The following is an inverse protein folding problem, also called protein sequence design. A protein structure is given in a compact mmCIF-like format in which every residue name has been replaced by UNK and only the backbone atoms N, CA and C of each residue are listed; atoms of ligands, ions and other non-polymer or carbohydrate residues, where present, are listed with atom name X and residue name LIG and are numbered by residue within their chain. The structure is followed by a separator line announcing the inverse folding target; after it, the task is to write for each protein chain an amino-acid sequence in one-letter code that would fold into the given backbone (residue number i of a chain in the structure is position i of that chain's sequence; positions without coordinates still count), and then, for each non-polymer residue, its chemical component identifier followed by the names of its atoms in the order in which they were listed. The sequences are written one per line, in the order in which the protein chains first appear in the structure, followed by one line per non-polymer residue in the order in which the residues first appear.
data_IF_994839467584
#
_entry.id   IF_994839467584
#
_cell.length_a   1.000
_cell.length_b   1.000
_cell.length_c   1.000
_cell.angle_alpha   90.00
_cell.angle_beta   90.00
_cell.angle_gamma   90.00
#
_symmetry.space_group_name_H-M   'P 1'
#
loop_
_entity.id
_entity.type
_entity.pdbx_description
1 polymer ?
#
# COMPACT_ATOMS: atom_id res chain seq x y z
N UNK A 1 -40.51 -11.74 47.37
CA UNK A 1 -39.52 -11.38 45.78
C UNK A 1 -38.23 -11.55 46.23
N UNK A 2 -37.47 -12.72 46.27
CA UNK A 2 -35.99 -12.89 46.14
C UNK A 2 -35.52 -12.69 45.45
N UNK A 3 -34.30 -12.19 45.22
CA UNK A 3 -32.67 -13.08 45.50
C UNK A 3 -31.72 -12.09 45.05
N UNK A 4 -31.21 -11.82 46.62
CA UNK A 4 -29.63 -12.08 46.68
C UNK A 4 -28.70 -12.28 45.92
N UNK A 5 -27.26 -11.69 46.36
CA UNK A 5 -25.74 -12.38 46.02
C UNK A 5 -25.66 -12.74 44.79
N UNK A 6 -24.21 -11.67 44.27
CA UNK A 6 -23.05 -11.83 44.03
C UNK A 6 -22.15 -10.53 43.59
N UNK A 7 -21.19 -10.15 44.15
CA UNK A 7 -20.25 -9.74 43.63
C UNK A 7 -19.45 -9.40 44.79
N UNK A 8 -19.34 -10.64 44.71
CA UNK A 8 -17.80 -10.64 46.07
C UNK A 8 -15.89 -11.88 45.63
N UNK A 9 -16.03 -11.91 43.89
CA UNK A 9 -15.28 -12.89 43.99
C UNK A 9 -13.83 -12.35 43.21
N UNK A 10 -14.06 -10.98 42.86
CA UNK A 10 -13.05 -10.79 41.80
C UNK A 10 -11.82 -9.80 42.47
N UNK A 11 -11.69 -9.34 43.87
CA UNK A 11 -10.73 -8.72 44.49
C UNK A 11 -10.05 -9.28 45.32
N UNK A 12 -9.46 -10.81 44.91
CA UNK A 12 -8.33 -11.19 45.79
C UNK A 12 -7.34 -12.74 44.87
N UNK A 13 -6.97 -12.16 43.26
CA UNK A 13 -6.28 -12.73 42.63
C UNK A 13 -5.27 -12.21 42.32
N UNK A 14 -4.97 -10.35 42.67
CA UNK A 14 -4.03 -9.61 41.92
C UNK A 14 -3.05 -8.95 43.30
N UNK A 15 -3.06 -9.24 44.26
CA UNK A 15 -2.00 -9.68 45.84
C UNK A 15 -0.66 -10.31 45.72
N UNK A 16 -0.38 -11.52 44.49
CA UNK A 16 0.64 -12.54 45.30
C UNK A 16 1.87 -12.54 44.30
N UNK A 17 2.04 -11.25 43.23
CA UNK A 17 3.12 -10.91 42.31
C UNK A 17 3.91 -9.55 42.13
N UNK A 18 3.24 -8.60 43.02
CA UNK A 18 4.12 -7.23 43.21
C UNK A 18 4.43 -7.13 44.62
N UNK A 19 5.24 -7.37 45.42
CA UNK A 19 5.38 -6.70 46.16
C UNK A 19 5.97 -5.44 46.53
N UNK A 20 6.35 -4.80 45.79
CA UNK A 20 6.92 -3.28 46.10
C UNK A 20 5.88 -2.22 45.24
N UNK A 21 5.07 -2.01 46.29
CA UNK A 21 4.53 -0.54 46.13
C UNK A 21 3.32 -0.36 47.38
N UNK A 22 4.88 0.15 48.39
CA UNK A 22 4.30 1.13 49.40
C UNK A 22 3.98 2.33 48.94
N UNK A 23 2.33 2.87 49.53
CA UNK A 23 1.93 3.82 49.40
C UNK A 23 1.48 4.73 50.68
N UNK A 24 2.97 5.32 51.26
CA UNK A 24 2.48 6.61 52.12
C UNK A 24 2.06 7.80 51.93
N UNK A 25 0.27 7.57 52.25
CA UNK A 25 -0.09 8.75 52.48
C UNK A 25 0.50 9.93 52.71
N UNK A 26 0.39 11.13 52.22
CA UNK A 26 -0.69 12.38 53.27
C UNK A 26 -0.13 13.46 51.65
N UNK A 27 -1.31 14.57 52.15
CA UNK A 27 -1.48 16.12 51.81
C UNK A 27 -2.28 16.15 50.14
N UNK A 28 -3.67 16.91 50.14
CA UNK A 28 -4.32 17.60 49.69
C UNK A 28 -3.31 18.53 49.02
N UNK A 29 -3.72 18.80 48.58
CA UNK A 29 -3.64 20.84 47.54
C UNK A 29 -4.82 20.48 46.08
N UNK A 30 -5.39 21.61 46.26
CA UNK A 30 -6.31 21.98 45.66
C UNK A 30 -5.93 22.45 44.23
N UNK A 31 -5.63 22.05 42.97
CA UNK A 31 -5.66 23.00 41.71
C UNK A 31 -6.00 22.59 40.56
N UNK A 32 -7.02 23.46 39.92
CA UNK A 32 -7.29 23.74 38.17
C UNK A 32 -7.07 23.01 37.53
N UNK A 33 -8.46 22.50 36.97
CA UNK A 33 -8.74 21.69 35.86
C UNK A 33 -8.41 22.51 34.27
N UNK A 34 -7.31 21.59 34.41
CA UNK A 34 -6.90 21.71 32.47
C UNK A 34 -7.02 20.63 32.13
N UNK A 35 -7.94 20.85 31.25
CA UNK A 35 -8.48 19.45 30.08
C UNK A 35 -6.86 19.96 28.99
N UNK A 36 -6.29 19.00 29.57
CA UNK A 36 -4.94 18.11 28.72
C UNK A 36 -5.89 17.30 28.09
N UNK A 37 -6.24 17.16 26.96
CA UNK A 37 -6.40 16.20 25.43
C UNK A 37 -5.61 15.96 25.31
N UNK A 38 -5.35 14.56 25.90
CA UNK A 38 -4.21 13.53 25.67
C UNK A 38 -5.32 12.77 23.95
N UNK A 39 -4.26 13.45 23.06
CA UNK A 39 -4.43 12.36 21.94
C UNK A 39 -4.03 11.59 21.98
N UNK A 40 -4.26 10.06 22.15
CA UNK A 40 -3.77 8.84 22.24
C UNK A 40 -3.71 8.62 20.39
N UNK A 41 -2.18 8.55 20.16
CA UNK A 41 -2.06 8.54 19.01
C UNK A 41 -2.66 7.23 18.60
N UNK A 42 -3.35 7.53 17.08
CA UNK A 42 -4.21 6.31 16.82
C UNK A 42 -3.25 5.15 16.67
N UNK A 43 -1.88 5.13 16.67
CA UNK A 43 -1.22 3.95 16.48
C UNK A 43 -0.84 3.19 17.90
N UNK A 44 -1.24 3.62 19.12
CA UNK A 44 -0.81 2.99 20.10
C UNK A 44 -2.07 1.88 20.56
N UNK A 45 -3.74 2.24 19.92
CA UNK A 45 -4.61 1.73 20.03
C UNK A 45 -4.55 0.06 19.26
N UNK A 46 -4.05 0.18 18.04
CA UNK A 46 -3.86 -0.71 17.15
C UNK A 46 -3.26 -1.56 17.46
N UNK A 47 -1.59 -1.29 17.77
CA UNK A 47 -0.92 -2.36 18.46
C UNK A 47 -1.32 -3.08 19.63
N UNK A 48 -2.38 -2.19 20.94
CA UNK A 48 -3.12 -2.66 22.40
C UNK A 48 -4.22 -3.78 21.31
N UNK A 49 -4.87 -3.50 20.17
CA UNK A 49 -5.99 -4.48 19.40
C UNK A 49 -5.03 -5.96 19.62
N UNK A 50 -3.86 -5.72 18.44
CA UNK A 50 -2.94 -7.08 18.27
C UNK A 50 -2.76 -7.73 19.21
N UNK A 51 -1.98 -7.11 20.51
CA UNK A 51 -1.16 -7.57 21.67
C UNK A 51 -2.88 -8.04 22.19
N UNK A 52 -4.30 -7.94 22.12
CA UNK A 52 -5.72 -8.53 23.09
C UNK A 52 -5.76 -9.68 21.81
N UNK A 53 -5.84 -9.48 20.70
CA UNK A 53 -5.99 -10.71 19.71
C UNK A 53 -4.90 -11.95 19.74
N UNK A 54 -3.82 -11.95 20.18
CA UNK A 54 -2.78 -12.05 19.85
C UNK A 54 -2.55 -13.06 21.56
N UNK A 55 -3.11 -12.29 22.50
CA UNK A 55 -3.18 -13.13 23.97
C UNK A 55 -3.69 -14.58 23.80
N UNK A 56 -5.42 -13.61 22.91
CA UNK A 56 -6.69 -14.57 23.35
C UNK A 56 -6.29 -15.73 22.82
N UNK A 57 -5.52 -16.07 21.19
CA UNK A 57 -5.44 -16.83 20.83
C UNK A 57 -3.68 -17.77 21.30
N UNK A 58 -2.95 -17.31 22.30
CA UNK A 58 -2.42 -18.09 22.73
C UNK A 58 -2.99 -18.86 23.91
N UNK A 59 -4.02 -18.52 24.64
CA UNK A 59 -4.44 -19.33 25.77
C UNK A 59 -5.69 -20.12 24.83
N UNK A 60 -6.32 -20.45 23.53
CA UNK A 60 -6.90 -20.95 23.16
C UNK A 60 -6.43 -21.77 22.74
N UNK A 61 -4.83 -22.66 22.52
CA UNK A 61 -4.24 -23.56 21.98
C UNK A 61 -4.61 -24.92 23.04
N UNK A 62 -5.12 -26.09 22.39
CA UNK A 62 -5.09 -27.22 23.40
C UNK A 62 -3.92 -27.64 23.52
N UNK A 63 -3.46 -28.64 24.38
CA UNK A 63 -2.21 -28.71 24.90
C UNK A 63 -1.03 -28.82 24.00
N UNK A 64 -1.00 -29.71 22.82
CA UNK A 64 -0.20 -30.49 22.22
C UNK A 64 0.29 -30.53 20.71
N UNK A 65 -0.20 -29.55 19.70
CA UNK A 65 0.25 -28.71 18.79
C UNK A 65 1.12 -27.48 18.71
N UNK A 66 1.90 -27.49 17.98
CA UNK A 66 3.29 -26.21 17.51
C UNK A 66 3.30 -25.60 16.55
N UNK A 67 1.13 -25.51 16.21
CA UNK A 67 1.41 -25.27 14.74
C UNK A 67 0.93 -23.80 15.09
N UNK A 68 1.71 -23.12 14.36
CA UNK A 68 1.97 -21.60 14.28
C UNK A 68 1.39 -20.95 13.28
N UNK A 69 0.94 -21.59 12.21
CA UNK A 69 0.55 -21.36 11.10
C UNK A 69 -0.94 -20.00 10.78
N UNK A 70 -1.63 -20.49 11.92
CA UNK A 70 -2.96 -19.70 12.18
C UNK A 70 -2.20 -17.96 12.57
N UNK A 71 -1.08 -18.08 13.57
CA UNK A 71 -0.90 -17.06 14.03
C UNK A 71 -0.01 -16.07 12.92
N UNK A 72 0.88 -16.89 12.26
CA UNK A 72 1.49 -16.02 10.97
C UNK A 72 0.25 -16.05 10.03
N UNK A 73 -1.12 -16.11 9.60
CA UNK A 73 -2.08 -16.22 8.43
C UNK A 73 -2.60 -15.00 9.21
N UNK A 74 -2.80 -15.13 10.73
CA UNK A 74 -3.22 -13.85 10.86
C UNK A 74 -2.56 -12.46 11.02
N UNK A 75 -1.13 -12.27 10.98
CA UNK A 75 -0.49 -11.57 10.73
C UNK A 75 -0.17 -11.07 9.21
N UNK A 76 -0.01 -12.24 8.60
CA UNK A 76 -0.51 -12.06 7.26
C UNK A 76 -1.32 -11.34 6.47
N UNK A 77 -2.52 -12.00 7.54
CA UNK A 77 -4.40 -11.34 6.96
C UNK A 77 -4.25 -9.53 7.51
N UNK A 78 -3.36 -9.57 8.78
CA UNK A 78 -3.29 -7.77 8.98
C UNK A 78 -2.29 -7.18 8.45
N UNK A 79 -1.37 -7.79 7.82
CA UNK A 79 -0.54 -7.13 6.79
C UNK A 79 -0.59 -6.56 5.36
N UNK A 80 -2.45 -7.50 5.03
CA UNK A 80 -2.50 -7.93 3.89
C UNK A 80 -3.71 -6.34 3.95
N UNK A 81 -4.68 -6.03 5.11
CA UNK A 81 -5.38 -5.21 5.32
C UNK A 81 -4.86 -3.72 5.21
N UNK A 82 -3.57 -3.28 5.55
CA UNK A 82 -3.27 -2.03 6.03
C UNK A 82 -2.65 -1.20 5.11
N UNK A 83 -2.40 -1.29 3.76
CA UNK A 83 -2.36 -0.38 2.57
C UNK A 83 -2.69 -0.80 1.11
N UNK A 84 -3.95 -0.05 0.88
CA UNK A 84 -3.97 -0.52 -0.85
C UNK A 84 -2.82 0.73 -1.54
N UNK A 85 -1.66 1.17 -0.39
CA UNK A 85 -0.65 1.70 -1.61
C UNK A 85 0.72 0.45 -1.62
N UNK A 86 1.53 0.81 -2.44
CA UNK A 86 2.84 -0.03 -2.03
C UNK A 86 4.47 0.77 -2.86
N UNK A 87 5.13 0.59 -2.37
CA UNK A 87 6.31 0.78 -2.76
C UNK A 87 7.19 -0.64 -3.69
N UNK A 88 7.20 -0.44 -4.62
CA UNK A 88 8.08 -1.84 -5.27
C UNK A 88 9.28 -0.95 -5.45
N UNK A 89 10.39 -1.65 -4.92
CA UNK A 89 11.92 -1.24 -4.81
C UNK A 89 12.38 -2.29 -5.80
N UNK A 90 13.74 -1.60 -6.66
CA UNK A 90 14.13 -1.97 -7.32
C UNK A 90 15.60 -1.67 -7.36
N UNK A 91 16.74 -2.53 -6.53
CA UNK A 91 18.33 -2.75 -6.61
C UNK A 91 18.69 -2.43 -8.01
N UNK A 92 19.57 -1.84 -8.46
CA UNK A 92 20.46 -2.05 -10.01
C UNK A 92 22.05 -1.44 -9.27
N UNK A 93 23.08 -2.37 -9.18
CA UNK A 93 24.40 -2.27 -8.61
C UNK A 93 24.08 -1.35 -7.07
N UNK A 94 24.57 -0.28 -7.27
CA UNK A 94 24.55 0.72 -6.04
C UNK A 94 23.32 1.83 -5.93
N UNK A 95 22.54 1.75 -7.18
CA UNK A 95 21.03 2.36 -7.11
C UNK A 95 19.50 1.95 -6.70
N UNK A 96 19.00 2.54 -6.55
CA UNK A 96 17.94 1.90 -5.94
C UNK A 96 16.08 2.93 -6.65
N UNK A 97 15.60 2.77 -7.31
CA UNK A 97 14.14 3.13 -7.44
C UNK A 97 13.40 2.23 -6.57
N UNK A 98 12.13 3.34 -5.94
CA UNK A 98 10.77 2.74 -6.01
C UNK A 98 10.28 3.31 -6.92
N UNK A 99 8.99 2.80 -6.98
CA UNK A 99 7.72 3.32 -7.84
C UNK A 99 6.45 2.64 -6.58
N UNK A 100 6.13 3.73 -5.97
CA UNK A 100 4.91 4.09 -5.50
C UNK A 100 3.56 3.84 -6.61
N UNK A 101 2.55 2.95 -6.08
CA UNK A 101 1.51 2.51 -7.08
C UNK A 101 0.26 2.16 -5.33
N UNK A 102 -1.01 2.50 -6.42
CA UNK A 102 -1.92 2.10 -5.64
C UNK A 102 -2.26 0.54 -5.78
N UNK A 103 -2.15 -0.13 -5.12
CA UNK A 103 -2.20 -1.60 -4.97
C UNK A 103 -3.60 -2.43 -4.44
N UNK A 104 -4.37 -3.00 -5.06
CA UNK A 104 -5.17 -3.84 -4.00
C UNK A 104 -5.09 -4.32 -2.80
N UNK A 105 -5.49 -4.15 -1.79
CA UNK A 105 -5.32 -4.62 -0.47
C UNK A 105 -4.88 -5.91 -0.29
N UNK A 106 -3.66 -6.28 0.29
CA UNK A 106 -3.12 -7.56 0.10
C UNK A 106 -1.71 -7.37 -0.81
N UNK A 107 -2.36 -6.80 -2.46
CA UNK A 107 -1.15 -6.60 -2.89
C UNK A 107 0.00 -6.27 -3.63
N UNK A 108 0.16 -5.52 -1.98
CA UNK A 108 1.81 -4.77 -2.06
C UNK A 108 3.10 -6.14 -1.72
N UNK A 109 3.23 -6.97 -3.21
CA UNK A 109 4.00 -8.30 -3.14
C UNK A 109 5.09 -8.16 -4.56
N UNK A 110 6.18 -8.71 -4.66
CA UNK A 110 7.03 -9.01 -5.48
C UNK A 110 6.23 -10.43 -6.22
N UNK A 111 5.83 -10.35 -7.43
CA UNK A 111 5.91 -11.78 -8.08
C UNK A 111 7.02 -12.57 -7.93
N UNK A 112 6.55 -13.80 -6.98
CA UNK A 112 8.15 -14.83 -6.67
C UNK A 112 8.34 -15.44 -8.10
N UNK A 113 7.15 -15.66 -8.49
CA UNK A 113 6.80 -16.86 -10.02
C UNK A 113 6.63 -16.23 -11.18
N UNK A 114 6.98 -17.00 -12.22
CA UNK A 114 5.92 -16.39 -13.15
C UNK A 114 4.50 -16.53 -13.54
N UNK A 115 3.97 -17.39 -12.90
CA UNK A 115 2.70 -17.62 -13.13
C UNK A 115 1.92 -16.13 -12.28
N UNK A 116 2.08 -15.73 -11.20
CA UNK A 116 2.23 -14.61 -10.12
C UNK A 116 2.08 -13.57 -10.94
N UNK A 117 3.43 -13.50 -12.15
CA UNK A 117 3.44 -12.18 -12.92
C UNK A 117 2.18 -12.11 -13.84
N UNK A 118 2.31 -13.42 -14.29
CA UNK A 118 1.82 -13.04 -15.94
C UNK A 118 0.45 -13.52 -15.17
N UNK A 119 -0.25 -13.69 -14.04
CA UNK A 119 -1.61 -12.98 -13.62
C UNK A 119 -2.00 -11.58 -12.85
N UNK A 120 -0.15 -10.79 -12.73
CA UNK A 120 -0.78 -9.86 -12.42
C UNK A 120 -1.04 -8.88 -13.61
N UNK A 121 0.31 -9.42 -14.62
CA UNK A 121 -0.50 -8.66 -16.15
C UNK A 121 -1.60 -8.99 -16.90
N UNK A 122 -2.47 -9.96 -16.53
CA UNK A 122 -3.52 -10.23 -16.66
C UNK A 122 -4.90 -9.81 -16.43
N UNK A 123 -4.95 -9.24 -15.03
CA UNK A 123 -5.04 -8.28 -14.08
C UNK A 123 -4.99 -6.99 -14.98
N UNK A 124 -3.83 -6.65 -14.81
CA UNK A 124 -4.01 -5.02 -15.45
C UNK A 124 -4.30 -4.83 -17.10
N UNK A 125 -4.25 -5.88 -17.87
CA UNK A 125 -4.85 -6.18 -19.35
C UNK A 125 -6.27 -5.74 -19.15
N UNK A 126 -6.90 -6.58 -18.42
CA UNK A 126 -8.37 -6.68 -18.65
C UNK A 126 -9.47 -5.22 -17.78
N UNK A 127 -8.74 -5.45 -16.56
CA UNK A 127 -9.08 -4.17 -15.89
C UNK A 127 -9.07 -2.87 -16.83
N UNK A 128 -7.67 -2.44 -17.75
CA UNK A 128 -7.76 -1.40 -18.49
C UNK A 128 -8.28 -1.60 -19.80
N UNK A 129 -8.25 -2.71 -20.37
CA UNK A 129 -9.28 -3.17 -21.79
C UNK A 129 -11.03 -2.87 -21.25
N UNK A 130 -10.87 -3.36 -20.30
CA UNK A 130 -12.57 -2.80 -19.73
C UNK A 130 -13.02 -1.72 -19.72
N UNK A 131 -12.25 -0.82 -19.82
CA UNK A 131 -12.53 0.86 -19.90
C UNK A 131 -12.93 1.53 -21.01
N UNK A 132 -11.65 0.60 -22.17
CA UNK A 132 -11.90 0.87 -23.83
C UNK A 132 -13.08 0.44 -24.08
N UNK A 133 -13.37 -0.82 -23.97
CA UNK A 133 -14.88 -1.19 -23.96
C UNK A 133 -16.15 -0.60 -23.40
N UNK A 134 -15.72 -0.04 -22.39
CA UNK A 134 -16.86 0.71 -22.09
C UNK A 134 -17.11 1.90 -22.31
N UNK A 135 -15.96 2.69 -22.55
CA UNK A 135 -15.86 3.71 -23.98
C UNK A 135 -16.28 3.71 -25.24
N UNK A 136 -16.30 2.69 -26.04
CA UNK A 136 -16.76 1.86 -27.21
C UNK A 136 -16.08 2.12 -27.97
N UNK A 137 -16.86 1.88 -29.92
CA UNK A 137 -15.90 1.72 -30.82
C UNK A 137 -14.60 2.98 -30.86
N UNK A 138 -14.97 4.06 -30.41
CA UNK A 138 -13.90 4.94 -30.24
C UNK A 138 -12.18 4.61 -29.85
N UNK A 139 -12.82 3.88 -29.04
CA UNK A 139 -11.43 2.85 -28.22
C UNK A 139 -10.78 1.10 -29.31
N UNK A 140 -11.80 0.79 -30.02
CA UNK A 140 -11.32 -0.41 -30.66
C UNK A 140 -9.33 -0.54 -30.53
N UNK A 141 -9.59 0.09 -31.84
CA UNK A 141 -7.87 0.52 -32.03
C UNK A 141 -6.25 0.48 -30.40
N UNK A 142 -7.25 1.30 -29.61
CA UNK A 142 -6.36 1.43 -28.43
C UNK A 142 -6.30 0.18 -27.68
N UNK A 143 -7.84 -0.39 -27.40
CA UNK A 143 -7.49 -1.58 -27.14
C UNK A 143 -6.75 -3.20 -27.28
N UNK A 144 -7.00 -3.28 -28.70
CA UNK A 144 -6.68 -3.87 -29.88
C UNK A 144 -5.13 -4.09 -28.74
N UNK A 145 -4.43 -2.04 -29.45
CA UNK A 145 -3.05 -2.19 -29.29
C UNK A 145 -2.68 -2.54 -27.76
N UNK A 146 -3.24 -2.26 -26.64
CA UNK A 146 -2.70 -2.27 -25.20
C UNK A 146 -2.85 -3.98 -25.23
N UNK A 147 -4.05 -4.66 -25.53
CA UNK A 147 -3.70 -6.13 -25.59
C UNK A 147 -2.74 -6.73 -26.15
N UNK A 148 -2.60 -6.70 -27.39
CA UNK A 148 -1.18 -6.80 -28.06
C UNK A 148 -0.19 -6.77 -26.91
N UNK A 149 0.00 -5.54 -26.38
CA UNK A 149 1.45 -5.29 -25.50
C UNK A 149 1.22 -5.90 -24.31
N UNK A 150 0.51 -6.30 -23.96
CA UNK A 150 0.46 -7.11 -22.53
C UNK A 150 0.57 -8.63 -22.86
N UNK A 151 -0.14 -9.02 -24.13
CA UNK A 151 0.32 -10.29 -24.30
C UNK A 151 1.71 -10.59 -24.63
N UNK A 152 2.26 -9.53 -25.27
CA UNK A 152 3.82 -9.55 -25.45
C UNK A 152 4.55 -9.57 -24.57
N UNK A 153 4.33 -8.69 -23.46
CA UNK A 153 4.56 -9.15 -21.70
C UNK A 153 4.73 -10.66 -21.33
N UNK A 154 3.01 -10.81 -21.47
CA UNK A 154 3.34 -12.19 -20.45
C UNK A 154 3.79 -13.51 -21.78
N UNK A 155 3.95 -13.25 -22.86
CA UNK A 155 4.81 -14.22 -23.59
C UNK A 155 6.30 -13.95 -23.31
N UNK A 156 6.41 -12.83 -23.55
CA UNK A 156 8.28 -12.54 -22.69
C UNK A 156 8.28 -13.10 -21.30
N UNK A 157 7.50 -13.01 -20.02
CA UNK A 157 7.48 -13.81 -19.07
C UNK A 157 7.68 -15.24 -19.04
N UNK A 158 7.00 -15.67 -20.34
CA UNK A 158 6.32 -17.48 -19.87
C UNK A 158 7.87 -17.34 -20.69
N UNK A 159 8.16 -17.07 -21.22
CA UNK A 159 9.74 -17.43 -22.45
C UNK A 159 10.66 -17.03 -21.34
N UNK A 160 10.98 -16.14 -20.49
CA UNK A 160 12.02 -16.40 -19.94
C UNK A 160 12.48 -17.17 -18.69
N UNK A 161 13.86 -17.73 -18.59
CA UNK A 161 13.96 -19.10 -17.96
C UNK A 161 13.76 -18.52 -16.51
N UNK A 162 13.18 -19.83 -15.64
CA UNK A 162 12.99 -19.43 -14.59
C UNK A 162 14.40 -19.17 -13.71
N UNK A 163 15.75 -19.67 -13.66
CA UNK A 163 16.51 -18.85 -13.19
C UNK A 163 16.69 -17.64 -13.24
N UNK A 164 16.81 -17.25 -14.63
CA UNK A 164 16.80 -15.77 -14.82
C UNK A 164 15.39 -14.97 -14.12
N UNK A 165 14.22 -15.21 -14.36
CA UNK A 165 13.45 -15.12 -13.46
C UNK A 165 14.09 -14.59 -11.79
N UNK A 166 13.84 -15.94 -11.24
CA UNK A 166 13.74 -15.74 -9.58
C UNK A 166 15.02 -15.02 -9.57
N UNK A 167 16.31 -14.50 -10.22
CA UNK A 167 17.08 -13.47 -10.26
C UNK A 167 16.33 -12.20 -10.03
N UNK A 168 15.78 -12.31 -11.31
CA UNK A 168 15.08 -10.53 -11.46
C UNK A 168 14.05 -10.04 -10.23
N UNK A 169 13.61 -11.23 -9.27
CA UNK A 169 13.04 -11.44 -8.90
C UNK A 169 13.59 -10.79 -7.36
N UNK A 170 14.60 -11.87 -7.20
CA UNK A 170 15.46 -10.93 -6.13
C UNK A 170 16.42 -10.14 -5.68
N UNK A 171 16.54 -8.98 -6.84
CA UNK A 171 16.45 -7.80 -6.81
C UNK A 171 15.89 -6.85 -6.70
N UNK A 172 14.23 -7.61 -6.14
CA UNK A 172 13.18 -6.59 -5.93
C UNK A 172 12.42 -6.50 -4.63
N UNK A 173 11.81 -5.60 -3.93
CA UNK A 173 10.90 -6.02 -2.94
C UNK A 173 9.73 -4.82 -2.91
N UNK A 174 8.88 -5.48 -2.28
CA UNK A 174 7.69 -4.49 -1.98
C UNK A 174 7.53 -4.18 -0.68
N UNK A 175 7.10 -2.81 -0.01
CA UNK A 175 7.11 -2.36 1.14
C UNK A 175 5.43 -1.60 1.28
N UNK A 176 4.77 -2.28 1.67
CA UNK A 176 3.23 -1.26 1.85
C UNK A 176 3.73 -0.20 2.81
N UNK A 177 3.14 0.72 2.43
CA UNK A 177 3.04 2.31 2.28
C UNK A 177 2.07 3.10 2.86
N UNK A 178 1.93 3.81 3.82
CA UNK A 178 0.50 3.88 4.55
C UNK A 178 -0.15 4.83 3.78
N UNK A 179 0.71 6.05 2.71
CA UNK A 179 -0.21 6.83 1.90
C UNK A 179 0.80 6.98 0.88
N UNK A 180 1.02 7.21 -0.40
CA UNK A 180 0.96 7.12 -1.74
C UNK A 180 2.09 9.02 -1.73
N UNK A 181 1.07 9.97 -1.34
CA UNK A 181 0.89 11.45 -1.48
C UNK A 181 2.20 11.78 -0.51
N UNK A 182 2.24 11.08 0.74
CA UNK A 182 2.95 11.19 1.53
C UNK A 182 4.77 11.07 1.40
N UNK A 183 4.68 9.88 0.60
CA UNK A 183 6.20 8.87 0.28
C UNK A 183 6.39 9.72 -0.50
N UNK A 184 5.70 10.54 -1.96
CA UNK A 184 5.61 11.23 -2.55
C UNK A 184 6.07 12.61 -1.96
N UNK A 185 5.88 13.09 -1.42
CA UNK A 185 6.81 14.34 -0.91
C UNK A 185 7.53 15.25 -1.36
N UNK A 186 8.83 14.83 -1.31
CA UNK A 186 9.54 15.55 -1.83
C UNK A 186 9.91 15.59 -3.63
N UNK A 187 9.24 14.52 -4.04
CA UNK A 187 8.50 14.60 -5.57
C UNK A 187 8.06 15.80 -5.82
N UNK A 188 7.18 15.64 -5.37
CA UNK A 188 5.96 16.81 -5.45
C UNK A 188 6.28 18.02 -5.68
N UNK A 189 7.18 18.31 -4.01
CA UNK A 189 7.89 19.68 -4.23
C UNK A 189 9.23 19.81 -5.39
N UNK A 190 9.74 19.28 -5.45
CA UNK A 190 10.53 19.22 -6.63
C UNK A 190 9.62 19.20 -7.70
N UNK A 191 8.43 19.03 -8.31
CA UNK A 191 7.66 19.61 -9.44
C UNK A 191 6.76 20.62 -9.25
N UNK A 192 7.64 21.58 -7.86
CA UNK A 192 6.69 23.23 -7.76
C UNK A 192 5.94 23.01 -7.22
N UNK A 193 5.19 22.11 -6.53
CA UNK A 193 4.17 22.26 -5.54
C UNK A 193 4.08 22.70 -4.30
N UNK A 194 3.63 23.46 -3.62
CA UNK A 194 3.38 23.78 -2.25
C UNK A 194 2.95 23.30 -1.48
N UNK A 195 3.53 23.11 -0.21
CA UNK A 195 3.13 22.29 0.98
C UNK A 195 1.46 22.47 1.00
N UNK A 196 0.51 23.50 1.12
CA UNK A 196 -0.77 23.43 0.69
C UNK A 196 -1.49 22.56 0.14
N UNK A 197 -0.68 22.28 -1.28
CA UNK A 197 -1.23 21.95 -2.66
C UNK A 197 -0.84 20.30 -2.26
N UNK A 198 0.03 20.15 -1.47
CA UNK A 198 0.44 18.70 -1.30
C UNK A 198 -0.65 17.91 -0.24
N UNK A 199 -1.00 18.90 1.10
CA UNK A 199 -1.86 18.41 1.59
C UNK A 199 -3.38 18.49 1.41
N UNK A 200 -4.22 19.36 0.48
CA UNK A 200 -5.02 19.62 -0.90
C UNK A 200 -4.94 17.79 -1.56
N UNK A 201 -3.41 16.98 -1.93
CA UNK A 201 -3.77 15.92 -2.68
C UNK A 201 -3.81 15.05 -2.32
N UNK A 202 -5.40 14.19 -2.63
CA UNK A 202 -5.28 12.65 -2.06
C UNK A 202 -4.95 11.86 -2.94
N UNK A 203 -4.68 10.73 -1.71
CA UNK A 203 -4.30 9.12 -2.51
C UNK A 203 -5.60 9.02 -3.44
N UNK A 204 -5.27 8.05 -4.68
CA UNK A 204 -6.10 7.39 -5.56
C UNK A 204 -6.23 6.28 -4.98
N UNK A 205 -7.54 5.67 -5.75
CA UNK A 205 -8.34 4.11 -5.41
C UNK A 205 -7.44 3.35 -6.59
N UNK A 206 -7.58 1.98 -6.24
CA UNK A 206 -6.76 0.79 -7.52
C UNK A 206 -7.86 1.35 -9.23
N UNK A 207 -9.20 1.53 -9.10
CA UNK A 207 -9.67 2.11 -10.34
C UNK A 207 -9.29 3.34 -10.64
N UNK A 208 -8.80 3.73 -10.12
CA UNK A 208 -8.58 5.41 -10.38
C UNK A 208 -6.98 5.14 -11.02
N UNK A 209 -6.26 4.20 -10.25
CA UNK A 209 -4.92 3.40 -11.35
C UNK A 209 -5.41 2.81 -12.70
N UNK A 210 -6.50 2.36 -13.06
CA UNK A 210 -6.29 1.63 -14.24
C UNK A 210 -6.94 2.74 -15.08
N UNK A 211 -7.19 3.74 -14.49
CA UNK A 211 -8.62 4.33 -15.12
C UNK A 211 -7.44 5.65 -15.50
N UNK A 212 -6.13 5.71 -15.02
CA UNK A 212 -4.96 6.41 -15.27
C UNK A 212 -4.11 6.02 -16.46
N UNK A 213 -3.67 5.01 -16.13
CA UNK A 213 -3.24 3.79 -17.45
C UNK A 213 -4.34 4.16 -18.61
N UNK A 214 -5.25 3.48 -18.59
CA UNK A 214 -6.56 3.65 -20.09
C UNK A 214 -6.54 5.31 -20.29
N UNK A 215 -6.35 5.99 -19.85
CA UNK A 215 -6.44 7.76 -19.93
C UNK A 215 -5.30 8.04 -20.66
N UNK A 216 -3.99 7.78 -19.77
CA UNK A 216 -2.36 7.94 -20.70
C UNK A 216 -2.13 7.69 -22.00
N UNK A 217 -2.75 5.59 -21.90
CA UNK A 217 -2.57 5.35 -23.34
C UNK A 217 -3.51 5.89 -24.37
N UNK A 218 -4.83 6.00 -24.25
CA UNK A 218 -5.77 7.00 -25.09
C UNK A 218 -4.93 8.16 -25.59
N UNK A 219 -4.56 8.99 -24.97
CA UNK A 219 -4.16 10.11 -25.12
C UNK A 219 -3.40 10.32 -26.64
N UNK A 220 -3.12 8.98 -27.22
CA UNK A 220 -2.87 9.60 -28.56
C UNK A 220 -3.63 9.97 -29.60
N UNK A 221 -4.54 9.16 -28.90
CA UNK A 221 -5.96 8.87 -29.92
C UNK A 221 -7.21 9.78 -28.98
N UNK A 222 -7.04 11.07 -29.63
CA UNK A 222 -8.00 12.01 -28.95
C UNK A 222 -9.31 11.49 -29.06
N UNK A 223 -10.39 10.69 -29.95
CA UNK A 223 -11.15 10.50 -29.54
C UNK A 223 -11.70 9.27 -28.81
N UNK A 224 -10.73 8.51 -28.26
CA UNK A 224 -10.75 7.70 -27.49
C UNK A 224 -10.74 8.13 -25.84
N UNK A 225 -9.24 9.06 -26.02
CA UNK A 225 -9.05 10.18 -24.68
C UNK A 225 -10.63 11.02 -24.10
N UNK A 226 -11.22 11.59 -25.36
CA UNK A 226 -12.49 12.15 -24.68
C UNK A 226 -13.61 11.04 -24.50
N UNK A 227 -13.81 9.59 -24.62
CA UNK A 227 -14.41 8.43 -24.71
C UNK A 227 -14.39 8.05 -23.33
N UNK A 228 -13.01 7.84 -22.86
CA UNK A 228 -12.63 7.40 -21.42
C UNK A 228 -12.73 8.02 -20.56
N UNK A 229 -12.37 9.60 -20.61
CA UNK A 229 -12.54 10.98 -19.99
C UNK A 229 -14.34 10.87 -19.76
N UNK A 230 -15.02 10.59 -20.64
CA UNK A 230 -16.68 11.07 -20.22
C UNK A 230 -17.38 9.59 -19.43
N UNK A 231 -16.67 8.81 -19.25
CA UNK A 231 -16.65 7.55 -18.53
C UNK A 231 -16.57 8.33 -16.85
N UNK A 232 -15.51 8.84 -16.62
CA UNK A 232 -15.24 9.80 -15.08
C UNK A 232 -14.62 10.58 -15.25
N UNK A 233 -15.31 12.13 -15.73
CA UNK A 233 -14.83 13.04 -15.50
C UNK A 233 -14.32 13.63 -14.80
N UNK A 234 -14.90 13.33 -13.27
CA UNK A 234 -14.47 13.70 -11.88
C UNK A 234 -13.23 13.26 -11.70
N UNK A 235 -12.38 11.55 -11.79
CA UNK A 235 -11.30 11.30 -11.29
C UNK A 235 -10.58 11.51 -12.94
N UNK A 236 -10.94 12.00 -14.32
CA UNK A 236 -10.24 12.21 -14.95
C UNK A 236 -9.39 13.90 -14.60
N UNK A 237 -10.76 14.94 -14.53
CA UNK A 237 -10.16 16.09 -14.00
C UNK A 237 -9.20 16.61 -12.90
N UNK A 238 -9.14 15.32 -11.55
CA UNK A 238 -8.54 15.07 -10.68
C UNK A 238 -7.23 14.41 -10.82
N UNK A 239 -6.94 13.67 -11.58
CA UNK A 239 -5.82 13.32 -12.00
C UNK A 239 -4.90 14.10 -13.37
N UNK A 240 -5.53 14.48 -13.85
CA UNK A 240 -4.57 15.27 -14.97
C UNK A 240 -4.77 17.14 -14.76
N UNK A 241 -5.48 17.33 -13.80
CA UNK A 241 -5.34 18.96 -13.35
C UNK A 241 -4.37 19.42 -13.31
N UNK A 242 -3.88 20.89 -13.31
CA UNK A 242 -1.94 21.06 -12.96
C UNK A 242 -2.39 21.91 -12.13
N UNK A 243 -1.76 21.56 -10.89
CA UNK A 243 -1.03 20.29 -10.36
C UNK A 243 -2.35 19.43 -10.46
N UNK A 244 -2.09 17.89 -10.43
CA UNK A 244 -2.78 16.98 -10.24
C UNK A 244 -3.55 16.54 -8.31
N UNK A 245 -4.57 16.80 -8.47
CA UNK A 245 -5.50 16.57 -7.01
C UNK A 245 -5.32 15.50 -6.49
N UNK A 246 -5.42 14.52 -7.34
CA UNK A 246 -5.04 12.72 -7.07
C UNK A 246 -3.94 12.31 -7.83
N UNK A 247 -2.93 11.38 -6.55
CA UNK A 247 -2.24 10.83 -7.47
C UNK A 247 -2.05 8.74 -7.13
N UNK A 248 -2.23 8.23 -8.29
CA UNK A 248 -2.31 6.84 -8.45
C UNK A 248 -0.67 6.46 -8.41
N UNK A 249 0.21 6.87 -8.75
CA UNK A 249 1.74 6.74 -9.01
C UNK A 249 2.36 7.50 -8.97
N UNK A 250 3.53 7.30 -8.62
CA UNK A 250 4.75 8.18 -7.88
C UNK A 250 6.26 7.32 -8.80
N UNK A 251 7.43 8.08 -8.19
CA UNK A 251 8.28 7.77 -8.21
C UNK A 251 9.32 8.62 -7.60
N UNK A 252 9.80 7.52 -6.58
CA UNK A 252 11.37 8.14 -5.86
C UNK A 252 12.29 7.45 -6.48
N UNK A 253 13.60 7.75 -6.22
CA UNK A 253 14.96 6.89 -5.89
C UNK A 253 16.38 7.70 -5.25
N UNK A 254 17.12 6.69 -4.88
CA UNK A 254 18.37 6.25 -4.11
C UNK A 254 19.63 6.36 -5.08
N UNK A 255 20.87 7.78 -5.14
CA UNK A 255 21.72 7.25 -6.21
C UNK A 255 21.49 7.87 -7.94
N UNK A 256 23.01 8.43 -8.49
CA UNK A 256 22.72 8.00 -9.80
C UNK A 256 22.65 7.19 -10.62
N UNK A 257 21.76 6.51 -11.44
CA UNK A 257 21.32 5.74 -13.00
C UNK A 257 20.59 6.31 -13.67
N UNK A 258 20.71 5.23 -14.23
CA UNK A 258 19.56 5.06 -15.60
C UNK A 258 18.89 4.13 -15.22
N UNK A 259 17.33 4.37 -16.34
CA UNK A 259 16.37 3.71 -16.05
C UNK A 259 16.36 2.01 -16.03
N UNK A 260 15.35 1.50 -14.68
CA UNK A 260 15.07 0.11 -14.47
C UNK A 260 13.77 -0.67 -15.40
N UNK A 261 14.44 -1.81 -15.64
CA UNK A 261 13.40 -2.53 -16.30
C UNK A 261 12.62 -3.52 -15.09
N UNK A 262 11.55 -4.06 -14.91
CA UNK A 262 11.08 -4.53 -13.97
C UNK A 262 11.38 -5.95 -14.71
N UNK A 263 10.83 -7.10 -13.63
CA UNK A 263 10.32 -9.08 -14.18
C UNK A 263 9.65 -9.25 -15.36
N UNK A 264 8.84 -8.08 -15.49
CA UNK A 264 7.46 -7.96 -16.10
C UNK A 264 8.02 -7.38 -17.77
N UNK A 265 9.69 -6.39 -17.97
CA UNK A 265 10.19 -6.20 -19.27
C UNK A 265 9.30 -4.64 -18.68
N UNK A 266 8.57 -3.90 -18.09
CA UNK A 266 8.69 -2.64 -18.22
C UNK A 266 9.80 -1.91 -18.02
N UNK A 267 10.22 -1.26 -18.54
CA UNK A 267 11.00 -0.30 -17.95
C UNK A 267 10.70 1.45 -17.26
N UNK A 268 11.62 1.92 -16.33
CA UNK A 268 10.72 3.07 -15.69
C UNK A 268 12.32 3.71 -15.26
N UNK A 269 11.94 5.35 -15.55
CA UNK A 269 13.22 5.86 -15.08
C UNK A 269 13.57 6.16 -13.61
N UNK A 270 14.72 6.07 -13.48
CA UNK A 270 15.31 6.62 -12.02
C UNK A 270 15.09 7.69 -11.72
N UNK A 271 14.24 7.73 -10.44
CA UNK A 271 13.80 9.29 -10.44
C UNK A 271 14.49 9.35 -9.10
N UNK A 272 15.83 10.58 -9.37
CA UNK A 272 16.38 11.22 -8.51
C UNK A 272 16.63 12.14 -7.45
N UNK A 273 14.95 12.03 -6.71
CA UNK A 273 14.50 12.82 -5.97
C UNK A 273 14.30 11.92 -4.68
N UNK A 274 14.30 11.18 -3.32
CA UNK A 274 14.14 11.08 -2.65
C UNK A 274 12.78 10.38 -2.20
N UNK A 275 12.24 9.45 -1.87
CA UNK A 275 11.27 9.14 -0.89
C UNK A 275 11.20 9.85 0.39
N UNK A 276 9.79 10.60 0.96
CA UNK A 276 9.59 11.42 2.01
C UNK A 276 10.01 10.10 3.28
N UNK A 277 10.21 9.23 3.50
CA UNK A 277 9.67 8.34 4.16
C UNK A 277 10.47 6.93 4.13
N UNK A 278 10.66 6.29 3.20
CA UNK A 278 10.80 5.49 2.89
C UNK A 278 12.86 5.04 3.11
N UNK A 279 13.11 4.48 3.93
CA UNK A 279 14.90 4.22 4.39
C UNK A 279 15.45 3.63 3.53
N UNK A 280 16.76 3.83 3.29
CA UNK A 280 17.65 3.35 2.53
C UNK A 280 18.32 2.35 3.01
N UNK A 281 17.74 0.89 3.80
CA UNK A 281 18.69 -0.26 4.02
C UNK A 281 18.60 -1.06 3.07
N UNK A 282 18.67 -1.04 1.86
CA UNK A 282 18.84 -1.69 0.73
C UNK A 282 20.12 -1.86 -0.05
#
# INVERSE_FOLDING_TARGET
MTVQKKNTYLNRILLTHFPYLRLTSTRWQTATIFHKETRMKKTTSILLALLFVAAVFANCKPKEEDDNTPVLALLLYANDQLSGNCATIVKQGTAYAANLSVVPKGGCKVSQTKAEAVASLETQRNSIVAFYTKAGSACDAVAASVTTTYNSFITNTNNTADATYAASAALQRAVSISNIVTESKNTLVVQGRTEAQIAATKPGNLNDLFFASAFQTAAGVPACATAVKALDQTSADALTSTPPTKIVSSACGYGTGASYTTSSGVTLPLATTKCATLNTEF
#
